data_IF_720447633674
#
_entry.id   IF_720447633674
#
_cell.length_a   1.000
_cell.length_b   1.000
_cell.length_c   1.000
_cell.angle_alpha   90.00
_cell.angle_beta   90.00
_cell.angle_gamma   90.00
#
_symmetry.space_group_name_H-M   'P 1'
#
loop_
_entity.id
_entity.type
_entity.pdbx_description
1 polymer ?
#
# COMPACT_ATOMS: atom_id res chain seq x y z
N UNK A 1 -21.12 -0.96 -11.96
CA UNK A 1 -20.40 -1.17 -10.64
C UNK A 1 -19.04 -0.66 -10.76
N UNK A 2 -18.09 0.02 -9.63
CA UNK A 2 -17.07 0.26 -9.54
C UNK A 2 -16.00 -0.92 -9.75
N UNK A 3 -15.52 -1.18 -10.02
CA UNK A 3 -14.32 -2.45 -10.40
C UNK A 3 -13.59 -1.76 -9.09
N UNK A 4 -13.37 -3.27 -8.06
CA UNK A 4 -12.47 -3.18 -6.95
C UNK A 4 -10.56 -2.43 -7.10
N UNK A 5 -10.17 -2.59 -8.21
CA UNK A 5 -8.50 -2.62 -8.71
C UNK A 5 -9.23 -2.57 -10.33
N UNK A 6 -8.24 -1.31 -10.87
CA UNK A 6 -8.49 -0.85 -12.69
C UNK A 6 -6.75 -0.99 -12.63
N UNK A 7 -6.00 -0.96 -12.46
CA UNK A 7 -4.71 -1.07 -12.72
C UNK A 7 -3.83 -1.97 -11.86
N UNK A 8 -2.99 -2.23 -11.53
CA UNK A 8 -1.14 -2.52 -11.10
C UNK A 8 -1.43 -1.64 -9.74
N UNK A 9 -1.42 -1.99 -8.52
CA UNK A 9 -0.66 -1.33 -7.55
C UNK A 9 0.30 -2.19 -6.54
N UNK A 10 1.52 -1.87 -6.02
CA UNK A 10 1.98 -2.19 -5.25
C UNK A 10 2.60 -1.49 -3.90
N UNK A 11 1.53 -1.94 -2.63
CA UNK A 11 1.36 -1.74 -1.72
C UNK A 11 2.12 -2.13 -0.54
N UNK A 12 3.17 -1.22 -0.33
CA UNK A 12 4.39 -1.57 0.79
C UNK A 12 4.11 -1.24 2.39
N UNK A 13 4.31 -2.01 3.41
CA UNK A 13 4.38 -1.99 4.67
C UNK A 13 5.06 -1.20 5.46
N UNK A 14 5.90 -0.44 4.74
CA UNK A 14 6.93 0.45 5.50
C UNK A 14 8.16 -0.48 5.74
N UNK A 15 9.67 0.76 5.96
CA UNK A 15 10.82 0.02 6.55
C UNK A 15 11.56 -0.69 5.31
N UNK A 16 10.71 -0.93 3.69
CA UNK A 16 11.44 -1.99 2.97
C UNK A 16 12.91 -1.93 3.21
N UNK A 17 13.49 -2.76 2.65
CA UNK A 17 15.31 -2.89 2.36
C UNK A 17 15.28 -2.24 1.28
N UNK A 18 16.49 -1.32 1.61
CA UNK A 18 16.96 -0.59 0.66
C UNK A 18 18.72 -0.44 0.91
N UNK A 19 19.02 -1.46 0.72
CA UNK A 19 20.40 -2.02 0.99
C UNK A 19 21.07 -2.99 0.46
N UNK A 20 20.17 -3.99 1.15
CA UNK A 20 20.21 -5.35 1.05
C UNK A 20 19.51 -5.80 -0.88
N UNK A 21 18.68 -7.20 -0.54
CA UNK A 21 18.60 -7.69 -2.15
C UNK A 21 17.57 -6.49 -2.84
N UNK A 22 17.01 -5.44 -1.77
CA UNK A 22 15.97 -4.71 -2.44
C UNK A 22 14.58 -5.10 -3.04
N UNK A 23 14.29 -6.37 -2.94
CA UNK A 23 13.31 -7.17 -3.76
C UNK A 23 11.97 -6.73 -4.05
N UNK A 24 11.11 -5.97 -2.72
CA UNK A 24 10.06 -5.00 -2.94
C UNK A 24 10.10 -4.07 -4.25
N UNK A 25 11.34 -2.98 -4.10
CA UNK A 25 11.89 -1.89 -4.87
C UNK A 25 12.43 -2.43 -6.14
N UNK A 26 13.15 -3.46 -6.51
CA UNK A 26 13.22 -4.05 -7.74
C UNK A 26 12.40 -4.37 -8.26
N UNK A 27 10.89 -5.55 -7.71
CA UNK A 27 9.95 -5.44 -7.91
C UNK A 27 9.21 -3.85 -9.10
N UNK A 28 9.19 -3.82 -8.49
CA UNK A 28 8.30 -2.18 -8.60
C UNK A 28 9.26 -1.49 -9.95
N UNK A 29 10.73 -1.44 -10.10
CA UNK A 29 11.59 -1.06 -11.04
C UNK A 29 11.48 -1.67 -12.30
N UNK A 30 10.85 -3.36 -12.11
CA UNK A 30 10.84 -4.50 -13.27
C UNK A 30 9.51 -4.35 -13.69
N UNK A 31 8.15 -3.75 -12.58
CA UNK A 31 6.87 -3.75 -13.23
C UNK A 31 6.62 -2.25 -14.24
N UNK A 32 7.91 -1.08 -13.62
CA UNK A 32 7.59 0.11 -14.09
C UNK A 32 8.19 -0.27 -15.93
N UNK A 33 8.77 -1.01 -16.30
CA UNK A 33 9.55 -1.86 -17.65
C UNK A 33 11.31 -1.28 -17.67
N UNK A 34 11.75 -1.50 -16.35
CA UNK A 34 12.94 -1.43 -16.10
C UNK A 34 14.09 -0.30 -16.28
N UNK A 35 14.84 -0.66 -17.35
CA UNK A 35 15.84 0.65 -18.11
C UNK A 35 15.32 1.58 -18.97
N UNK A 36 13.90 0.91 -19.19
CA UNK A 36 12.85 1.95 -20.15
C UNK A 36 11.80 2.25 -19.00
N UNK A 37 11.94 2.48 -18.14
CA UNK A 37 10.92 3.22 -17.06
C UNK A 37 10.96 4.35 -16.97
N UNK A 38 9.82 5.05 -17.36
CA UNK A 38 9.82 6.94 -16.36
C UNK A 38 9.13 7.30 -15.14
N UNK A 39 10.20 7.03 -14.07
CA UNK A 39 9.92 6.77 -12.44
C UNK A 39 9.51 8.06 -12.21
N UNK A 40 8.27 8.50 -11.36
CA UNK A 40 7.70 9.53 -10.71
C UNK A 40 7.81 9.41 -9.63
N UNK A 41 8.67 9.93 -8.47
CA UNK A 41 8.41 9.88 -6.84
C UNK A 41 7.88 11.37 -6.62
N UNK A 42 7.18 10.80 -5.68
CA UNK A 42 6.09 11.62 -5.31
C UNK A 42 6.49 12.00 -3.35
N UNK A 43 6.83 12.89 -3.24
CA UNK A 43 7.51 13.07 -1.97
C UNK A 43 6.50 13.79 -1.33
N UNK A 44 5.41 13.90 -1.24
CA UNK A 44 4.58 14.84 -0.43
C UNK A 44 4.19 14.61 0.81
N UNK A 45 4.33 13.50 1.16
CA UNK A 45 4.30 12.92 2.65
C UNK A 45 5.39 13.18 3.57
N UNK A 46 6.64 13.14 2.87
CA UNK A 46 7.41 13.28 3.85
C UNK A 46 7.80 14.69 4.29
N UNK A 47 8.71 14.56 5.30
CA UNK A 47 9.27 15.41 6.53
C UNK A 47 10.46 16.41 5.85
N UNK A 48 11.04 15.39 4.89
CA UNK A 48 12.55 16.05 4.24
C UNK A 48 12.11 15.29 2.80
N UNK A 49 11.34 15.91 2.24
CA UNK A 49 11.26 15.51 0.52
C UNK A 49 12.16 15.27 -0.04
N UNK A 50 13.80 16.42 0.11
CA UNK A 50 14.90 16.33 -0.54
C UNK A 50 15.60 15.13 -0.45
N UNK A 51 15.84 14.95 0.88
CA UNK A 51 16.47 13.47 1.34
C UNK A 51 15.84 12.89 0.70
N UNK A 52 15.18 12.39 1.41
CA UNK A 52 13.71 11.10 1.04
C UNK A 52 13.69 10.97 -0.51
N UNK A 53 13.42 11.85 -1.35
CA UNK A 53 13.46 11.92 -2.96
C UNK A 53 14.73 11.56 -3.74
N UNK A 54 16.00 11.72 -2.95
CA UNK A 54 17.26 11.75 -3.50
C UNK A 54 17.82 10.13 -3.09
N UNK A 55 16.98 9.67 -2.01
CA UNK A 55 17.71 7.85 -1.37
C UNK A 55 16.85 7.07 -2.42
N UNK A 56 15.46 7.56 -2.81
CA UNK A 56 14.48 6.70 -3.55
C UNK A 56 15.60 6.70 -5.21
N UNK A 57 15.83 7.92 -5.37
CA UNK A 57 16.43 8.33 -6.58
C UNK A 57 17.85 7.14 -6.81
N UNK A 58 18.66 7.28 -6.06
CA UNK A 58 19.68 6.75 -6.31
C UNK A 58 19.56 4.58 -6.08
N UNK A 59 18.51 4.73 -5.24
CA UNK A 59 17.90 3.38 -4.88
C UNK A 59 17.43 2.68 -6.52
N UNK A 60 16.56 3.49 -7.07
CA UNK A 60 16.05 2.91 -8.33
C UNK A 60 17.03 3.41 -9.52
N UNK A 61 17.84 4.05 -9.40
CA UNK A 61 19.10 4.18 -10.36
C UNK A 61 19.98 2.94 -10.19
N UNK A 62 20.25 2.55 -9.18
CA UNK A 62 21.01 1.28 -8.92
C UNK A 62 20.43 -0.39 -9.29
N UNK A 63 19.21 0.12 -9.55
CA UNK A 63 18.23 -0.99 -9.66
C UNK A 63 18.05 -1.15 -11.44
N UNK A 64 18.34 -0.16 -11.87
CA UNK A 64 18.50 0.10 -13.43
C UNK A 64 17.17 0.48 -14.14
N UNK A 65 16.60 1.64 -13.64
CA UNK A 65 15.28 2.30 -13.97
C UNK A 65 16.43 3.32 -15.12
N UNK A 66 15.56 3.40 -15.94
CA UNK A 66 15.30 4.58 -17.35
C UNK A 66 15.89 5.72 -16.68
N UNK A 67 14.60 6.79 -16.09
CA UNK A 67 14.54 7.97 -16.09
C UNK A 67 13.53 7.51 -14.43
N UNK A 68 14.31 8.86 -13.40
CA UNK A 68 13.91 9.27 -12.52
C UNK A 68 13.52 10.78 -12.70
N UNK A 69 12.11 10.85 -12.14
CA UNK A 69 11.61 12.76 -11.56
C UNK A 69 11.04 12.48 -10.28
N UNK A 70 11.89 13.13 -9.43
CA UNK A 70 11.43 13.62 -7.72
C UNK A 70 10.90 15.01 -7.87
N UNK A 71 9.21 14.47 -7.84
CA UNK A 71 8.01 15.83 -7.26
C UNK A 71 7.68 16.15 -5.89
N UNK A 72 8.22 16.67 -5.45
CA UNK A 72 7.57 17.76 -4.29
C UNK A 72 6.70 18.65 -4.47
N UNK A 73 5.86 18.01 -4.03
CA UNK A 73 3.86 18.43 -4.17
C UNK A 73 4.10 19.00 -2.77
N UNK A 74 3.96 20.21 -2.78
CA UNK A 74 4.15 20.54 -1.38
C UNK A 74 2.87 21.55 -1.02
N UNK A 75 2.20 22.08 -2.33
CA UNK A 75 0.57 22.80 -2.20
C UNK A 75 0.02 22.11 -3.02
N UNK A 76 -1.42 22.94 -2.58
CA UNK A 76 -2.79 22.42 -3.84
C UNK A 76 -2.73 23.23 -4.79
N UNK A 77 -1.87 24.49 -4.37
CA UNK A 77 -1.48 25.56 -6.11
C UNK A 77 -0.75 24.54 -7.26
N UNK A 78 0.91 23.98 -6.73
CA UNK A 78 1.71 23.55 -7.04
C UNK A 78 0.78 21.94 -7.80
N UNK A 79 0.35 21.66 -7.29
CA UNK A 79 -0.74 19.78 -7.82
C UNK A 79 -1.81 20.73 -8.74
N UNK A 80 -2.25 22.00 -8.73
CA UNK A 80 -3.01 22.06 -9.26
C UNK A 80 -2.26 22.74 -10.89
N UNK A 81 -1.25 22.92 -10.93
CA UNK A 81 -0.27 23.26 -12.27
C UNK A 81 -0.30 22.55 -13.28
N UNK A 82 -0.53 22.74 -14.36
CA UNK A 82 -1.03 22.08 -15.74
C UNK A 82 0.31 21.08 -16.11
N UNK A 83 1.48 21.34 -16.18
CA UNK A 83 2.56 21.04 -15.81
C UNK A 83 2.71 19.44 -15.18
N UNK A 84 1.82 19.43 -14.08
CA UNK A 84 1.70 18.34 -13.32
C UNK A 84 1.12 16.74 -13.69
N UNK A 85 -0.01 16.98 -14.62
CA UNK A 85 -0.85 16.11 -15.81
C UNK A 85 -0.11 15.85 -16.83
N UNK A 86 0.66 16.78 -17.32
CA UNK A 86 2.11 16.47 -18.42
C UNK A 86 2.80 15.46 -18.02
N UNK A 87 3.46 15.59 -16.89
CA UNK A 87 4.59 14.28 -16.08
C UNK A 87 3.85 13.14 -16.25
N UNK A 88 2.85 13.29 -15.69
CA UNK A 88 2.42 11.77 -14.99
C UNK A 88 1.53 11.38 -16.26
N UNK A 89 1.40 11.57 -16.89
CA UNK A 89 1.04 11.24 -18.36
C UNK A 89 1.80 10.22 -19.38
N UNK A 90 3.44 10.98 -19.32
CA UNK A 90 4.14 9.81 -19.50
C UNK A 90 5.01 8.69 -18.71
N UNK A 91 4.46 8.87 -17.47
CA UNK A 91 4.94 7.85 -15.89
C UNK A 91 4.50 6.51 -16.40
N UNK A 92 5.97 5.27 -16.31
CA UNK A 92 5.64 3.92 -16.40
C UNK A 92 5.27 3.40 -14.71
N UNK A 93 5.73 4.13 -14.25
CA UNK A 93 5.70 3.90 -12.55
C UNK A 93 5.69 5.17 -11.76
N UNK A 94 4.79 5.43 -10.56
CA UNK A 94 4.65 6.24 -9.79
C UNK A 94 5.09 5.96 -8.46
N UNK A 95 5.78 6.36 -7.20
CA UNK A 95 6.05 5.69 -6.00
C UNK A 95 5.70 7.05 -4.99
N UNK A 96 4.67 6.47 -4.32
CA UNK A 96 4.45 7.38 -2.94
C UNK A 96 5.67 7.26 -1.71
N UNK A 97 6.30 7.79 -1.60
CA UNK A 97 7.11 7.72 0.02
C UNK A 97 5.94 7.88 1.13
N UNK A 98 6.67 7.65 2.19
CA UNK A 98 6.37 7.66 3.69
C UNK A 98 5.94 9.08 3.64
N UNK A 99 5.94 9.09 5.83
CA UNK A 99 5.18 10.47 6.06
C UNK A 99 4.01 10.17 6.48
N UNK A 100 3.55 11.68 5.86
CA UNK A 100 1.94 11.51 6.45
C UNK A 100 0.75 11.95 5.41
N UNK A 101 0.45 10.66 5.54
CA UNK A 101 -0.78 10.43 4.71
C UNK A 101 -2.38 11.18 4.54
N UNK A 102 -2.26 12.08 5.39
CA UNK A 102 -3.43 13.05 5.73
C UNK A 102 -2.81 14.41 4.43
N UNK A 103 -1.40 14.10 4.70
CA UNK A 103 -0.79 15.63 3.77
C UNK A 103 -1.05 15.27 2.14
N UNK A 104 -0.70 13.95 1.63
CA UNK A 104 -1.10 13.48 0.65
C UNK A 104 -2.65 13.94 -0.09
N UNK A 105 -4.01 13.37 0.72
CA UNK A 105 -5.06 13.52 0.68
C UNK A 105 -5.45 14.99 0.15
N UNK A 106 -5.26 15.73 1.79
CA UNK A 106 -5.55 17.38 1.57
C UNK A 106 -4.31 17.85 0.29
N UNK A 107 -2.99 17.70 0.05
CA UNK A 107 -2.28 18.53 -1.19
C UNK A 107 -3.15 17.75 -2.11
N UNK A 108 -3.22 16.22 -2.55
CA UNK A 108 -3.62 16.14 -3.95
C UNK A 108 -5.00 15.69 -4.19
N UNK A 109 -5.70 15.74 -3.46
CA UNK A 109 -7.32 15.16 -3.22
C UNK A 109 -8.07 16.56 -4.55
N UNK A 110 -8.45 15.56 -5.23
CA UNK A 110 -9.40 17.00 -6.11
C UNK A 110 -8.65 17.94 -7.36
N UNK A 111 -7.06 17.58 -7.38
CA UNK A 111 -6.18 18.31 -7.99
C UNK A 111 -6.32 17.90 -9.33
N UNK A 112 -5.63 18.52 -10.46
CA UNK A 112 -4.52 18.14 -11.73
C UNK A 112 -4.26 17.13 -11.53
N UNK A 113 -3.10 17.33 -10.63
CA UNK A 113 -2.41 15.50 -10.10
C UNK A 113 -2.99 14.90 -9.97
N UNK A 114 -4.44 14.63 -9.17
CA UNK A 114 -5.13 13.56 -8.83
C UNK A 114 -5.66 13.22 -9.74
N UNK A 115 -6.43 13.64 -11.05
CA UNK A 115 -6.79 13.53 -12.08
C UNK A 115 -5.63 12.46 -13.21
N UNK A 116 -4.15 13.07 -13.28
CA UNK A 116 -2.97 12.91 -13.96
C UNK A 116 -3.08 11.38 -13.17
N UNK A 117 -2.84 11.16 -12.04
CA UNK A 117 -2.96 9.79 -11.04
C UNK A 117 -3.75 9.15 -11.61
N UNK A 118 -5.38 9.20 -11.46
CA UNK A 118 -5.85 8.24 -11.73
C UNK A 118 -6.13 7.97 -13.30
N UNK A 119 -5.71 8.97 -14.21
CA UNK A 119 -5.77 8.18 -15.74
C UNK A 119 -4.26 7.67 -15.66
N UNK A 120 -3.24 8.16 -15.66
CA UNK A 120 -2.39 6.91 -15.18
C UNK A 120 -2.40 5.40 -15.11
N UNK A 121 -2.62 5.36 -13.53
CA UNK A 121 -3.20 4.09 -13.16
C UNK A 121 -4.44 3.62 -13.94
N UNK A 122 -5.47 4.29 -15.13
CA UNK A 122 -6.38 3.40 -16.41
C UNK A 122 -5.64 3.05 -17.06
N UNK A 123 -4.26 3.29 -17.16
CA UNK A 123 -3.64 3.32 -18.85
C UNK A 123 -2.34 2.53 -18.44
N UNK A 124 -1.98 1.40 -17.04
CA UNK A 124 -1.68 0.51 -16.52
C UNK A 124 -0.15 0.93 -15.70
N UNK A 125 0.16 2.34 -15.63
CA UNK A 125 0.86 2.80 -14.73
C UNK A 125 1.09 1.77 -13.61
N UNK A 126 1.99 1.62 -13.43
CA UNK A 126 2.56 0.99 -11.68
C UNK A 126 2.28 2.33 -10.62
N UNK A 127 1.26 1.68 -9.72
CA UNK A 127 1.62 3.20 -8.55
C UNK A 127 2.21 1.91 -7.42
N UNK A 128 2.86 2.56 -6.64
CA UNK A 128 3.35 2.12 -5.60
C UNK A 128 3.41 3.34 -4.55
N UNK A 129 3.84 2.16 -3.14
CA UNK A 129 3.63 3.27 -2.36
C UNK A 129 3.70 2.40 -0.91
N UNK A 130 4.70 3.03 0.18
CA UNK A 130 5.51 2.75 1.40
C UNK A 130 4.86 3.69 2.30
N UNK A 131 4.21 2.97 3.94
CA UNK A 131 3.81 3.47 4.58
C UNK A 131 2.72 4.11 4.37
N UNK A 132 2.80 5.56 4.31
CA UNK A 132 1.31 6.36 4.51
C UNK A 132 1.00 6.60 2.49
N UNK A 133 2.28 6.04 2.19
CA UNK A 133 1.55 5.64 0.16
C UNK A 133 1.60 4.68 -0.03
N UNK A 134 1.18 3.94 1.16
CA UNK A 134 0.20 2.28 1.30
C UNK A 134 -1.07 3.02 1.84
N UNK A 135 -1.02 3.25 2.30
CA UNK A 135 -2.65 3.82 3.06
C UNK A 135 -3.20 4.38 2.60
N UNK A 136 -2.65 5.55 1.56
CA UNK A 136 -3.78 6.42 0.54
C UNK A 136 -4.33 5.76 -0.67
N UNK A 137 -3.95 4.73 -0.79
CA UNK A 137 -4.38 3.94 -1.81
C UNK A 137 -5.86 3.31 -1.70
N UNK A 138 -6.23 2.79 -0.62
CA UNK A 138 -7.11 2.71 0.10
C UNK A 138 -8.57 3.75 -0.37
N UNK A 139 -9.77 3.14 -0.31
CA UNK A 139 -11.06 4.02 -0.70
C UNK A 139 -11.06 4.81 1.08
N UNK A 140 -10.77 4.10 1.78
CA UNK A 140 -10.75 4.37 3.35
C UNK A 140 -9.82 4.10 4.14
N UNK A 141 -9.48 5.41 4.61
CA UNK A 141 -7.76 5.29 5.45
C UNK A 141 -7.56 5.64 6.87
N UNK A 142 -6.84 4.79 7.24
CA UNK A 142 -6.36 5.17 8.46
C UNK A 142 -5.47 6.23 8.79
N UNK A 143 -5.70 7.56 9.90
CA UNK A 143 -5.32 8.43 9.72
C UNK A 143 -4.22 8.70 11.12
N UNK A 144 -5.34 8.40 12.06
CA UNK A 144 -4.28 8.17 13.54
C UNK A 144 -4.89 6.96 14.23
N UNK A 145 -4.53 6.52 15.28
CA UNK A 145 -5.06 5.39 16.08
C UNK A 145 -3.98 5.16 17.05
N UNK A 146 -4.64 4.57 18.08
CA UNK A 146 -3.70 4.11 19.35
C UNK A 146 -3.54 2.38 19.04
N UNK A 147 -2.58 1.99 18.96
CA UNK A 147 -2.04 0.73 19.03
C UNK A 147 -1.71 0.06 20.61
N UNK A 148 -1.83 0.73 21.28
CA UNK A 148 -1.35 0.51 22.65
C UNK A 148 -2.63 -0.41 23.99
N UNK A 149 -3.82 0.17 23.75
CA UNK A 149 -4.84 -0.30 24.10
C UNK A 149 -5.98 -0.84 23.88
N UNK A 150 -6.67 -1.52 24.37
CA UNK A 150 -8.05 -2.47 23.65
C UNK A 150 -8.61 -1.54 22.62
N UNK A 151 -9.14 -2.37 21.72
CA UNK A 151 -9.92 -1.39 20.52
C UNK A 151 -11.14 -0.75 20.90
N UNK A 152 -10.79 0.32 20.84
CA UNK A 152 -12.21 1.21 21.04
C UNK A 152 -12.46 2.15 20.37
N UNK A 153 -13.89 3.69 20.81
CA UNK A 153 -14.23 3.85 19.78
C UNK A 153 -13.47 5.59 19.21
N UNK A 154 -12.58 5.80 20.35
CA UNK A 154 -11.54 6.87 19.96
C UNK A 154 -10.02 6.18 19.43
N UNK A 155 -10.08 4.84 18.88
CA UNK A 155 -8.91 4.34 18.94
C UNK A 155 -8.13 4.68 16.95
N UNK A 156 -9.59 5.14 16.04
CA UNK A 156 -8.87 5.41 15.19
C UNK A 156 -9.71 6.65 14.35
N UNK A 157 -8.99 7.16 13.81
CA UNK A 157 -9.52 8.07 13.17
C UNK A 157 -9.22 7.68 11.63
N UNK A 158 -10.72 7.75 10.46
CA UNK A 158 -10.87 7.44 9.39
C UNK A 158 -11.10 8.96 8.59
N UNK A 159 -10.47 8.84 7.37
CA UNK A 159 -10.36 9.98 5.83
C UNK A 159 -10.50 8.80 4.77
N UNK A 160 -10.79 9.75 3.92
CA UNK A 160 -10.95 9.35 2.22
C UNK A 160 -9.42 8.87 1.82
N UNK A 161 -9.31 8.02 1.34
CA UNK A 161 -7.92 8.03 0.18
C UNK A 161 -8.20 8.63 -0.85
N UNK A 162 -6.95 8.17 -1.89
CA UNK A 162 -7.59 8.03 -2.95
C UNK A 162 -8.01 7.33 -3.68
N UNK A 163 -8.73 6.02 -3.33
CA UNK A 163 -9.68 5.10 -4.11
C UNK A 163 -8.71 4.79 -5.32
N UNK A 164 -7.99 4.14 -5.00
CA UNK A 164 -7.23 3.13 -6.21
C UNK A 164 -7.32 1.86 -6.16
N UNK A 165 -7.72 1.71 -5.04
CA UNK A 165 -8.37 0.14 -4.09
C UNK A 165 -9.51 0.22 -3.74
N UNK A 166 -10.50 -0.20 -4.11
CA UNK A 166 -12.38 0.29 -3.58
C UNK A 166 -12.09 -0.93 -2.53
N UNK A 167 -13.04 -0.89 -1.09
CA UNK A 167 -13.39 -1.85 -0.69
C UNK A 167 -12.38 -2.66 0.72
N UNK A 168 -11.08 -1.64 0.63
CA UNK A 168 -9.97 -2.19 1.37
C UNK A 168 -9.89 -0.75 2.63
N UNK A 169 -9.16 -1.24 3.29
CA UNK A 169 -8.40 -0.06 4.06
C UNK A 169 -7.21 -0.91 4.81
N UNK A 170 -6.32 -0.19 4.23
CA UNK A 170 -4.77 -0.50 4.63
C UNK A 170 -4.13 0.01 5.47
N UNK A 171 -3.62 -0.85 6.72
CA UNK A 171 -2.86 -0.56 7.99
C UNK A 171 -1.28 -1.18 7.69
N UNK A 172 -0.31 -0.34 7.68
CA UNK A 172 1.02 0.05 7.81
C UNK A 172 1.91 -0.34 9.08
N UNK A 173 2.74 -0.53 8.82
CA UNK A 173 4.13 -1.39 10.12
C UNK A 173 3.50 -1.84 10.99
N UNK A 174 2.44 -3.34 10.46
CA UNK A 174 1.12 -3.61 11.07
C UNK A 174 1.79 -4.35 12.37
N UNK A 175 2.55 -5.79 12.22
CA UNK A 175 2.61 -6.12 13.64
C UNK A 175 3.73 -5.66 14.33
N UNK A 176 4.96 -5.05 13.69
CA UNK A 176 5.90 -4.30 14.12
C UNK A 176 4.79 -3.30 15.50
N UNK A 177 3.93 -2.14 15.26
CA UNK A 177 3.30 -1.05 16.09
C UNK A 177 2.51 -2.56 16.78
N UNK A 178 2.06 -3.32 16.82
CA UNK A 178 1.06 -3.68 17.52
C UNK A 178 -0.78 -3.19 16.86
N UNK A 179 -0.67 -2.79 15.17
CA UNK A 179 -1.91 -2.19 14.86
C UNK A 179 -3.26 -2.74 14.54
N UNK A 180 -3.49 -4.34 14.90
CA UNK A 180 -3.87 -5.61 15.27
C UNK A 180 -5.77 -4.66 15.70
N UNK A 181 -5.68 -4.13 16.39
CA UNK A 181 -6.79 -3.60 17.35
C UNK A 181 -7.66 -2.15 16.88
N UNK A 182 -6.69 -1.38 15.95
CA UNK A 182 -7.30 -0.30 15.05
C UNK A 182 -7.95 -0.75 14.04
N UNK A 183 -6.69 -1.84 13.20
CA UNK A 183 -7.80 -2.41 12.20
C UNK A 183 -8.56 -3.06 12.46
N UNK A 184 -9.47 -3.86 13.71
CA UNK A 184 -10.50 -4.51 13.75
C UNK A 184 -11.70 -3.24 14.16
N UNK A 185 -11.01 -2.12 15.18
CA UNK A 185 -11.84 -1.10 15.09
C UNK A 185 -12.62 -0.59 13.64
N UNK A 186 -11.32 -0.58 12.63
CA UNK A 186 -12.41 0.08 11.31
C UNK A 186 -12.89 -0.94 10.89
N UNK A 187 -12.71 -1.90 10.78
CA UNK A 187 -13.64 -3.47 9.93
C UNK A 187 -15.10 -3.52 10.55
N UNK A 188 -14.54 -3.10 11.86
CA UNK A 188 -16.22 -3.11 12.83
C UNK A 188 -17.18 -1.54 12.61
N UNK A 189 -16.23 -0.10 12.80
CA UNK A 189 -17.20 0.47 11.53
C UNK A 189 -18.07 0.35 10.49
N UNK A 190 -17.21 -0.31 9.37
CA UNK A 190 -17.70 -1.10 7.93
C UNK A 190 -17.80 -2.77 7.90
N UNK A 191 -18.48 -3.47 8.06
CA UNK A 191 -18.46 -4.73 8.01
C UNK A 191 -18.16 -4.91 6.68
N UNK A 192 -18.41 -3.98 5.84
CA UNK A 192 -18.12 -4.43 3.95
C UNK A 192 -16.81 -3.98 3.60
N UNK A 193 -15.97 -3.33 4.51
CA UNK A 193 -14.67 -3.04 3.68
C UNK A 193 -13.78 -4.37 4.51
N UNK A 194 -12.51 -4.65 3.63
CA UNK A 194 -11.73 -5.84 3.63
C UNK A 194 -10.42 -4.96 4.74
N UNK A 195 -10.40 -5.31 6.17
CA UNK A 195 -9.25 -4.89 6.65
C UNK A 195 -7.86 -5.74 5.97
N UNK A 196 -6.59 -4.70 5.55
CA UNK A 196 -5.56 -5.69 5.60
C UNK A 196 -4.08 -4.76 5.86
N UNK A 197 -3.75 -5.54 7.01
CA UNK A 197 -2.54 -5.52 7.90
C UNK A 197 -1.20 -5.55 6.84
N UNK A 198 -0.46 -4.70 6.97
CA UNK A 198 1.04 -5.26 5.75
C UNK A 198 2.14 -4.63 6.89
N UNK A 199 3.21 -5.89 6.95
CA UNK A 199 4.13 -5.79 8.02
C UNK A 199 4.79 -5.13 7.28
N UNK A 200 5.97 -4.51 8.00
CA UNK A 200 7.23 -3.90 7.50
C UNK A 200 8.11 -5.12 6.43
N UNK A 201 8.59 -4.15 5.79
CA UNK A 201 9.56 -4.68 4.09
C UNK A 201 8.93 -6.01 3.82
N UNK A 202 7.71 -5.68 3.72
CA UNK A 202 6.58 -6.43 2.84
C UNK A 202 5.23 -5.76 1.84
N UNK A 203 5.00 -6.70 0.96
CA UNK A 203 4.19 -5.58 0.11
C UNK A 203 3.16 -6.95 -0.65
N UNK A 204 2.37 -6.31 -0.96
CA UNK A 204 1.16 -6.81 -2.17
C UNK A 204 1.49 -6.12 -3.17
N UNK A 205 1.50 -6.99 -4.49
CA UNK A 205 1.33 -6.53 -5.88
C UNK A 205 -0.19 -6.97 -6.10
N UNK A 206 -1.13 -6.02 -6.37
CA UNK A 206 -2.35 -6.51 -6.81
C UNK A 206 -2.31 -6.23 -8.23
N UNK A 207 -3.17 -7.00 -9.12
CA UNK A 207 -3.08 -7.35 -10.19
C UNK A 207 -4.68 -6.68 -10.50
N UNK A 208 -5.06 -6.25 -11.79
CA UNK A 208 -6.19 -5.47 -12.50
C UNK A 208 -7.31 -6.61 -12.11
N UNK A 209 -7.03 -8.08 -11.87
CA UNK A 209 -8.34 -9.12 -11.68
C UNK A 209 -8.20 -9.30 -9.97
N UNK A 210 -7.81 -8.41 -9.35
CA UNK A 210 -8.43 -7.86 -7.75
C UNK A 210 -7.53 -9.29 -7.22
N UNK A 211 -6.67 -10.53 -8.31
CA UNK A 211 -5.76 -11.07 -7.22
C UNK A 211 -4.58 -10.34 -6.68
N UNK A 212 -3.88 -10.69 -5.65
CA UNK A 212 -3.10 -10.20 -4.70
C UNK A 212 -1.63 -11.15 -4.58
N UNK A 213 -0.07 -10.74 -5.21
CA UNK A 213 0.62 -12.16 -4.40
C UNK A 213 1.40 -11.34 -3.34
N UNK A 214 2.17 -12.25 -2.49
CA UNK A 214 2.83 -11.19 -1.09
C UNK A 214 4.77 -11.57 -1.44
N UNK A 215 5.35 -10.44 -1.56
CA UNK A 215 6.47 -10.07 -1.81
C UNK A 215 7.16 -9.48 -0.46
N UNK A 216 8.16 -9.93 -0.08
CA UNK A 216 9.20 -9.50 0.98
C UNK A 216 8.85 -10.57 1.81
N UNK A 217 9.52 -9.96 3.28
CA UNK A 217 10.22 -10.98 4.43
C UNK A 217 9.18 -11.24 5.47
N UNK A 218 7.72 -10.91 5.54
CA UNK A 218 7.04 -11.55 6.68
C UNK A 218 5.74 -11.43 6.03
N UNK A 219 4.61 -10.50 6.56
CA UNK A 219 3.02 -11.42 6.40
C UNK A 219 1.96 -10.28 5.77
N UNK A 220 1.41 -10.80 5.37
CA UNK A 220 -0.27 -9.48 4.95
C UNK A 220 -1.32 -10.47 6.15
N UNK A 221 -1.61 -9.33 6.74
CA UNK A 221 -2.72 -9.52 7.68
C UNK A 221 -4.37 -9.83 6.76
N UNK A 222 -5.17 -10.03 6.72
CA UNK A 222 -6.74 -9.60 6.13
C UNK A 222 -7.57 -10.02 7.38
N UNK A 223 -8.34 -8.93 7.86
CA UNK A 223 -9.57 -9.25 8.28
C UNK A 223 -10.50 -8.90 7.47
N UNK A 224 -11.62 -9.91 7.65
CA UNK A 224 -13.14 -9.74 6.40
C UNK A 224 -14.50 -9.76 7.67
N UNK A 225 -14.78 -8.62 8.16
CA UNK A 225 -16.36 -8.00 8.30
C UNK A 225 -17.09 -8.76 8.05
N UNK A 226 -17.54 -9.46 6.92
CA UNK A 226 -18.48 -9.68 6.54
C UNK A 226 -19.45 -10.99 7.32
N UNK A 227 -18.77 -11.85 8.05
CA UNK A 227 -19.54 -12.65 9.27
C UNK A 227 -19.66 -11.95 10.05
N UNK A 228 -19.27 -10.91 11.07
CA UNK A 228 -19.52 -10.66 11.96
C UNK A 228 -21.05 -10.64 12.22
N UNK A 229 -21.31 -11.12 13.34
CA UNK A 229 -22.73 -11.30 14.26
C UNK A 229 -23.09 -10.59 14.80
N UNK A 230 -22.17 -9.84 15.78
CA UNK A 230 -22.58 -8.93 16.35
C UNK A 230 -21.01 -7.68 16.88
N UNK A 231 -21.70 -6.72 17.30
CA UNK A 231 -20.26 -5.60 17.70
C UNK A 231 -21.07 -4.45 18.10
N UNK A 232 -20.47 -4.21 19.26
CA UNK A 232 -20.61 -2.91 20.16
C UNK A 232 -20.49 -1.57 19.70
N UNK A 233 -19.83 -1.44 18.24
CA UNK A 233 -19.12 -0.06 17.74
C UNK A 233 -19.85 1.00 17.87
N UNK A 234 -21.04 1.07 17.63
CA UNK A 234 -22.36 2.46 17.72
C UNK A 234 -22.82 2.43 19.28
N UNK A 235 -22.51 1.72 20.09
CA UNK A 235 -23.13 2.20 21.76
C UNK A 235 -22.18 3.00 22.36
N UNK A 236 -20.33 2.22 22.18
CA UNK A 236 -19.35 2.40 22.51
C UNK A 236 -19.46 4.23 22.96
N UNK A 237 -19.08 4.29 24.00
CA UNK A 237 -18.09 5.50 25.10
C UNK A 237 -17.18 5.25 24.71
N UNK A 238 -16.14 6.62 24.56
CA UNK A 238 -14.57 6.40 24.18
C UNK A 238 -14.04 5.41 24.96
N UNK A 239 -14.22 4.30 26.11
CA UNK A 239 -13.10 4.54 27.62
C UNK A 239 -13.30 2.81 27.30
N UNK A 240 -15.00 2.74 26.27
CA UNK A 240 -15.27 0.98 26.73
C UNK A 240 -14.56 0.03 25.22
N UNK A 241 -13.93 -0.98 25.89
CA UNK A 241 -13.68 -2.04 24.71
C UNK A 241 -14.54 -2.35 23.79
N UNK A 242 -14.06 -2.23 23.00
CA UNK A 242 -14.91 -3.17 21.06
C UNK A 242 -15.18 -4.58 21.43
N UNK A 243 -16.68 -5.20 21.60
CA UNK A 243 -16.56 -6.26 21.98
C UNK A 243 -17.12 -6.78 20.22
N UNK A 244 -16.59 -7.93 19.45
CA UNK A 244 -16.75 -8.39 17.77
C UNK A 244 -16.96 -10.11 17.70
N UNK A 245 -17.70 -10.21 17.45
CA UNK A 245 -18.09 -11.69 17.27
C UNK A 245 -18.06 -12.55 15.91
N UNK A 246 -17.27 -13.23 15.56
CA UNK A 246 -16.83 -14.21 13.82
C UNK A 246 -16.94 -13.62 13.13
N UNK A 247 -15.31 -12.61 13.55
CA UNK A 247 -14.54 -12.02 12.15
C UNK A 247 -13.55 -13.11 11.36
N UNK A 248 -13.01 -12.73 10.42
CA UNK A 248 -12.64 -13.94 9.58
C UNK A 248 -11.21 -13.42 9.34
N UNK A 249 -10.34 -13.76 9.92
CA UNK A 249 -8.98 -14.26 10.14
C UNK A 249 -8.01 -14.39 9.00
N UNK A 250 -7.16 -14.02 8.23
CA UNK A 250 -6.43 -14.80 7.46
C UNK A 250 -4.64 -14.18 7.42
N UNK A 251 -3.88 -14.78 7.51
CA UNK A 251 -2.22 -14.43 7.84
C UNK A 251 -1.60 -15.16 6.33
N UNK A 252 -1.04 -13.83 5.29
CA UNK A 252 -1.02 -14.36 4.00
C UNK A 252 0.74 -14.57 4.08
N UNK A 253 1.46 -15.06 4.46
CA UNK A 253 3.34 -14.93 4.04
C UNK A 253 3.35 -15.00 2.72
N UNK A 254 5.19 -14.54 2.42
CA UNK A 254 5.47 -14.98 0.77
C UNK A 254 5.26 -15.64 0.08
N UNK A 255 4.89 -16.08 -0.87
CA UNK A 255 4.71 -17.14 -1.85
C UNK A 255 2.96 -18.09 -1.91
N UNK A 256 2.31 -16.76 -1.11
CA UNK A 256 0.84 -17.14 -1.53
C UNK A 256 0.01 -15.87 -1.92
N UNK A 257 -1.34 -16.04 -2.35
CA UNK A 257 -2.17 -15.33 -2.88
C UNK A 257 -2.86 -14.87 -2.36
N UNK A 258 -4.27 -13.91 -2.99
CA UNK A 258 -5.11 -13.56 -1.99
C UNK A 258 -6.14 -13.01 -3.08
N UNK A 259 -7.51 -13.47 -3.12
CA UNK A 259 -8.64 -13.16 -4.23
C UNK A 259 -9.66 -11.85 -3.17
N UNK A 260 -9.02 -10.54 -3.86
CA UNK A 260 -9.96 -9.60 -2.85
C UNK A 260 -11.37 -10.10 -3.58
N UNK A 261 -11.98 -10.71 -3.99
CA UNK A 261 -13.15 -10.41 -4.73
C UNK A 261 -14.21 -11.57 -4.30
N UNK A 262 -13.08 -12.49 -3.58
CA UNK A 262 -13.79 -13.83 -3.17
C UNK A 262 -13.42 -13.83 -1.90
N UNK A 263 -12.76 -12.72 -0.99
CA UNK A 263 -11.47 -12.51 0.32
C UNK A 263 -11.18 -14.10 0.45
N UNK A 264 -10.54 -14.76 0.04
CA UNK A 264 -10.09 -16.21 -0.34
C UNK A 264 -8.21 -16.32 -0.17
N UNK A 265 -7.89 -16.97 0.58
CA UNK A 265 -6.17 -16.83 0.27
C UNK A 265 -6.13 -18.13 -0.96
N UNK A 266 -5.27 -17.42 -2.08
CA UNK A 266 -4.73 -18.49 -2.70
C UNK A 266 -4.01 -19.65 -2.58
N UNK A 267 -4.14 -20.70 -2.65
CA UNK A 267 -2.83 -21.47 -2.35
C UNK A 267 -1.63 -21.32 -3.23
N UNK A 268 -0.60 -21.72 -2.67
CA UNK A 268 0.75 -21.64 -3.49
C UNK A 268 0.69 -22.82 -4.60
N UNK A 269 1.07 -21.96 -5.75
CA UNK A 269 1.01 -22.77 -7.05
C UNK A 269 1.86 -23.53 -7.03
N UNK A 270 2.02 -25.22 -7.06
CA UNK A 270 2.37 -26.31 -6.82
C UNK A 270 3.87 -26.18 -8.42
N UNK A 271 4.44 -25.23 -8.47
CA UNK A 271 5.27 -24.95 -9.75
C UNK A 271 6.06 -23.44 -9.59
N UNK A 272 7.38 -23.16 -8.76
CA UNK A 272 7.98 -22.33 -9.07
C UNK A 272 8.95 -22.65 -7.53
N UNK A 273 9.07 -23.04 -7.26
CA UNK A 273 10.44 -23.32 -5.93
C UNK A 273 11.61 -22.82 -6.88
N UNK A 274 11.88 -21.38 -7.40
CA UNK A 274 13.25 -21.01 -7.45
C UNK A 274 14.43 -20.78 -6.72
N UNK A 275 14.74 -22.35 -6.67
CA UNK A 275 16.08 -22.81 -5.39
C UNK A 275 16.94 -21.61 -5.78
N UNK A 276 17.02 -20.64 -4.97
CA UNK A 276 18.31 -20.24 -4.62
C UNK A 276 19.37 -21.09 -3.63
N UNK A 277 19.51 -22.05 -4.47
CA UNK A 277 20.87 -22.94 -4.46
C UNK A 277 21.64 -22.95 -5.17
N UNK A 278 23.26 -22.21 -4.80
CA UNK A 278 23.72 -21.90 -6.12
C UNK A 278 25.02 -22.99 -6.12
N UNK A 279 24.90 -23.82 -7.30
CA UNK A 279 26.21 -24.37 -7.71
C UNK A 279 27.31 -24.02 -6.96
N UNK A 280 27.75 -24.92 -5.87
CA UNK A 280 28.98 -25.21 -5.46
C UNK A 280 29.55 -26.30 -6.24
N UNK A 281 30.39 -25.51 -7.44
CA UNK A 281 31.32 -26.34 -8.06
C UNK A 281 32.63 -26.30 -7.00
N UNK A 282 32.83 -27.31 -6.13
CA UNK A 282 33.86 -28.15 -6.03
C UNK A 282 34.98 -29.17 -7.13
N UNK A 283 35.83 -27.94 -6.98
CA UNK A 283 36.92 -29.47 -7.95
C UNK A 283 37.32 -30.22 -7.20
N UNK A 284 37.14 -31.81 -7.73
CA UNK A 284 38.33 -32.44 -7.11
C UNK A 284 39.10 -33.65 -8.42
#
# INVERSE_FOLDING_TARGET
MRNKVEGTLLIIGGAEDKTGKCEILSRFVKLSGAGSSIIIIITTAAEEPDRVGQEYRRIFNKLGAGHIEVLNIDSRRRANHSYMGRLLEKATGIFFTGGDQLRITSVLGGTVTNEGLRSAYLRGTVIAGTSAGASVMSSTMIVEGDSDHAPNLNSIKLAPGLGLLEEVVIDQHFAQRGRIGRLLSAVAHNPYILGMGIDEDTAVLVHPDARLEVIGSQTVTFLDGRQIIFTNISELSPDQALAIENIVLHIIPRGFGFDLAARRPIPRSAGRIETEEGEKNEDS
#
